data_IF_531515513271
#
_entry.id   IF_531515513271
#
_cell.length_a   1.000
_cell.length_b   1.000
_cell.length_c   1.000
_cell.angle_alpha   90.00
_cell.angle_beta   90.00
_cell.angle_gamma   90.00
#
_symmetry.space_group_name_H-M   'P 1'
#
loop_
_entity.id
_entity.type
_entity.pdbx_description
1 polymer ?
#
# COMPACT_ATOMS: atom_id res chain seq x y z
N UNK A 1 4.68 18.38 49.59
CA UNK A 1 4.96 18.48 48.02
C UNK A 1 5.82 17.14 48.15
N UNK A 2 4.97 16.96 47.38
CA UNK A 2 5.23 15.17 46.36
C UNK A 2 4.37 14.32 45.95
N UNK A 3 3.60 14.90 44.75
CA UNK A 3 3.15 14.36 44.02
C UNK A 3 3.80 14.09 42.71
N UNK A 4 4.32 14.53 42.04
CA UNK A 4 5.11 14.82 40.83
C UNK A 4 5.67 13.82 39.71
N UNK A 5 6.71 12.98 40.97
CA UNK A 5 7.84 11.96 40.07
C UNK A 5 6.92 11.15 39.79
N UNK A 6 6.21 10.19 40.43
CA UNK A 6 5.34 9.54 40.10
C UNK A 6 4.83 8.97 38.70
N UNK A 7 4.38 9.98 37.65
CA UNK A 7 3.61 9.75 36.20
C UNK A 7 4.77 9.69 35.21
N UNK A 8 6.12 10.94 35.25
CA UNK A 8 7.03 10.59 34.37
C UNK A 8 7.30 9.44 33.68
N UNK A 9 8.37 8.48 35.19
CA UNK A 9 8.90 7.30 34.81
C UNK A 9 7.69 6.36 33.70
N UNK A 10 6.47 6.29 34.06
CA UNK A 10 5.75 5.36 33.36
C UNK A 10 5.45 5.82 31.80
N UNK A 11 5.43 7.31 31.67
CA UNK A 11 5.18 7.81 30.06
C UNK A 11 6.92 7.46 29.71
N UNK A 12 7.57 7.51 30.11
CA UNK A 12 9.22 7.30 29.40
C UNK A 12 9.27 6.26 29.01
N UNK A 13 9.02 5.01 30.10
CA UNK A 13 9.61 3.95 29.76
C UNK A 13 8.01 2.93 28.66
N UNK A 14 7.03 3.54 28.43
CA UNK A 14 6.22 3.33 27.17
C UNK A 14 6.69 4.12 26.07
N UNK A 15 7.09 5.33 26.09
CA UNK A 15 7.85 6.12 25.01
C UNK A 15 9.00 5.13 24.20
N UNK A 16 9.92 4.68 25.41
CA UNK A 16 11.40 4.24 25.24
C UNK A 16 10.97 2.88 24.95
N UNK A 17 9.64 2.56 25.22
CA UNK A 17 9.19 0.38 23.98
C UNK A 17 8.71 0.72 23.08
N UNK A 18 7.68 2.00 22.92
CA UNK A 18 7.25 2.34 21.38
C UNK A 18 8.72 2.63 20.47
N UNK A 19 9.74 3.61 21.19
CA UNK A 19 10.82 3.61 20.19
C UNK A 19 11.27 2.53 19.76
N UNK A 20 11.25 1.77 20.33
CA UNK A 20 12.13 0.46 20.43
C UNK A 20 11.57 -0.78 19.44
N UNK A 21 10.80 0.11 19.00
CA UNK A 21 9.72 -1.07 17.92
C UNK A 21 9.03 -0.51 16.61
N UNK A 22 9.71 0.66 16.45
CA UNK A 22 9.64 1.75 15.47
C UNK A 22 9.94 0.78 14.16
N UNK A 23 10.00 -0.35 13.79
CA UNK A 23 10.74 -0.93 12.52
C UNK A 23 10.10 -0.15 11.37
N UNK A 24 10.83 -0.30 10.43
CA UNK A 24 10.99 0.75 8.67
C UNK A 24 9.11 0.02 8.56
N UNK A 25 9.29 -0.52 8.54
CA UNK A 25 7.80 -1.35 7.86
C UNK A 25 6.48 -1.11 9.12
N UNK A 26 6.42 -0.75 10.31
CA UNK A 26 5.45 -0.22 10.98
C UNK A 26 5.29 1.19 10.83
N UNK A 27 6.50 1.96 10.35
CA UNK A 27 5.90 3.53 10.26
C UNK A 27 5.34 3.35 8.74
N UNK A 28 5.70 2.62 7.74
CA UNK A 28 5.06 2.37 6.65
C UNK A 28 3.76 2.21 6.58
N UNK A 29 3.58 1.50 7.49
CA UNK A 29 1.98 0.63 7.53
C UNK A 29 1.01 1.84 8.37
N UNK A 30 2.03 2.52 8.84
CA UNK A 30 1.47 3.54 9.66
C UNK A 30 1.02 4.69 8.85
N UNK A 31 1.89 5.36 8.14
CA UNK A 31 1.70 6.04 7.04
C UNK A 31 0.83 6.18 5.72
N UNK A 32 0.45 4.72 5.74
CA UNK A 32 -0.67 4.24 4.69
C UNK A 32 -1.55 4.51 5.43
N UNK A 33 -1.71 3.68 6.54
CA UNK A 33 -2.97 3.97 7.14
C UNK A 33 -3.54 5.42 7.47
N UNK A 34 -2.68 6.43 7.60
CA UNK A 34 -2.80 7.67 8.36
C UNK A 34 -3.67 8.09 6.81
N UNK A 35 -2.95 7.91 5.42
CA UNK A 35 -2.89 8.58 4.41
C UNK A 35 -4.76 8.35 3.91
N UNK A 36 -4.84 6.57 4.22
CA UNK A 36 -6.20 5.88 3.80
C UNK A 36 -6.97 6.74 4.96
N UNK A 37 -7.40 7.22 5.57
CA UNK A 37 -7.93 7.44 7.16
C UNK A 37 -8.38 9.08 6.59
N UNK A 38 -7.46 9.74 6.16
CA UNK A 38 -7.17 11.33 5.44
C UNK A 38 -7.98 11.38 3.98
N UNK A 39 -8.07 10.21 3.11
CA UNK A 39 -9.09 10.08 1.93
C UNK A 39 -10.14 9.94 2.57
N UNK A 40 -10.47 9.10 3.02
CA UNK A 40 -12.05 8.13 3.74
C UNK A 40 -13.18 9.64 4.60
N UNK A 41 -11.68 10.29 5.27
CA UNK A 41 -12.34 11.84 5.71
C UNK A 41 -12.71 12.76 4.74
N UNK A 42 -12.14 13.19 3.80
CA UNK A 42 -12.19 13.90 2.63
C UNK A 42 -12.89 13.84 1.93
N UNK A 43 -13.28 12.55 1.48
CA UNK A 43 -14.08 12.30 0.65
C UNK A 43 -15.24 12.23 1.03
N UNK A 44 -15.52 12.09 2.18
CA UNK A 44 -17.13 11.57 2.87
C UNK A 44 -17.41 12.58 3.81
N UNK A 45 -16.70 13.86 3.34
CA UNK A 45 -16.65 15.32 4.27
C UNK A 45 -18.25 16.29 3.53
N UNK A 46 -18.45 17.49 4.10
CA UNK A 46 -19.17 18.73 3.07
C UNK A 46 -18.61 19.36 1.94
N UNK A 47 -17.55 18.58 2.24
CA UNK A 47 -16.35 19.14 0.82
C UNK A 47 -15.65 18.17 0.16
N UNK A 48 -16.75 16.70 -0.18
CA UNK A 48 -16.33 15.81 -0.29
C UNK A 48 -16.38 15.71 -2.39
N UNK A 49 -16.65 16.85 -3.10
CA UNK A 49 -17.05 17.45 -4.13
C UNK A 49 -15.25 17.45 -4.70
N UNK A 50 -14.83 17.84 -3.94
CA UNK A 50 -13.38 18.38 -4.33
C UNK A 50 -12.68 17.86 -3.95
N UNK A 51 -12.46 16.56 -3.67
CA UNK A 51 -12.07 15.39 -3.75
C UNK A 51 -12.12 14.53 -4.99
N UNK A 52 -13.48 14.76 -5.04
CA UNK A 52 -13.43 14.00 -6.33
C UNK A 52 -13.04 15.03 -7.81
N UNK A 53 -13.13 16.55 -7.65
CA UNK A 53 -12.41 16.91 -8.73
C UNK A 53 -10.77 17.32 -8.78
N UNK A 54 -10.37 17.32 -7.49
CA UNK A 54 -8.47 17.10 -7.47
C UNK A 54 -8.19 15.94 -8.48
N UNK A 55 -9.15 14.54 -7.94
CA UNK A 55 -8.49 13.49 -8.29
C UNK A 55 -8.44 13.15 -10.17
N UNK A 56 -9.88 13.47 -10.55
CA UNK A 56 -10.32 14.19 -11.91
C UNK A 56 -9.84 15.38 -12.64
N UNK A 57 -8.84 15.94 -12.09
CA UNK A 57 -8.43 16.86 -13.25
C UNK A 57 -7.30 16.44 -13.57
N UNK A 58 -7.40 16.97 -15.01
CA UNK A 58 -6.41 16.76 -16.25
C UNK A 58 -5.03 17.49 -16.49
N UNK A 59 -4.27 16.10 -16.06
CA UNK A 59 -2.92 16.49 -16.72
C UNK A 59 -2.50 15.64 -17.93
N UNK A 60 -1.98 16.92 -18.84
CA UNK A 60 -1.61 16.22 -20.05
C UNK A 60 0.20 17.10 -20.00
N UNK A 61 0.50 15.92 -20.48
CA UNK A 61 2.22 15.80 -21.31
C UNK A 61 2.08 15.68 -22.51
N UNK A 62 2.86 16.76 -22.85
CA UNK A 62 2.92 16.91 -24.70
C UNK A 62 4.68 16.98 -24.79
N UNK A 63 4.88 16.21 -25.63
CA UNK A 63 6.61 15.72 -26.39
C UNK A 63 6.26 15.45 -28.00
N UNK A 64 6.65 16.94 -28.48
CA UNK A 64 6.54 16.91 -30.06
C UNK A 64 4.55 16.92 -30.09
N UNK A 65 4.77 15.61 -31.31
CA UNK A 65 3.58 15.62 -31.60
C UNK A 65 2.72 14.55 -31.20
N UNK A 66 3.13 13.83 -29.62
CA UNK A 66 2.50 12.89 -28.97
C UNK A 66 2.06 13.64 -27.76
N UNK A 67 0.32 13.56 -27.60
CA UNK A 67 0.29 13.74 -26.02
C UNK A 67 -0.56 12.87 -25.19
N UNK A 68 -0.11 12.71 -23.94
CA UNK A 68 -0.71 11.97 -22.93
C UNK A 68 -1.26 12.88 -22.42
N UNK A 69 -2.70 12.85 -22.48
CA UNK A 69 -3.56 13.14 -21.44
C UNK A 69 -4.57 12.26 -20.44
N UNK A 70 -3.80 12.42 -19.46
CA UNK A 70 -4.75 11.51 -18.22
C UNK A 70 -4.96 11.89 -16.85
N UNK A 71 -5.77 11.54 -16.02
CA UNK A 71 -6.37 12.48 -14.72
C UNK A 71 -5.23 12.11 -14.09
N UNK A 72 -5.51 12.90 -12.64
CA UNK A 72 -4.91 12.71 -11.69
C UNK A 72 -4.91 11.30 -11.22
N UNK A 73 -5.99 10.65 -10.88
CA UNK A 73 -6.42 9.50 -10.33
C UNK A 73 -5.27 8.61 -11.29
N UNK A 74 -5.32 8.53 -12.55
CA UNK A 74 -4.82 7.81 -13.85
C UNK A 74 -3.21 7.40 -13.86
N UNK A 75 -2.70 9.01 -13.90
CA UNK A 75 -1.65 9.50 -13.28
C UNK A 75 -0.85 8.46 -11.77
N UNK A 76 -1.87 8.85 -10.65
CA UNK A 76 -1.40 8.07 -9.40
C UNK A 76 -1.50 6.51 -9.81
N UNK A 77 -2.82 5.90 -9.98
CA UNK A 77 -2.84 4.61 -10.04
C UNK A 77 -1.96 3.58 -10.94
N UNK A 78 -1.65 4.41 -12.59
CA UNK A 78 -0.96 3.95 -13.11
C UNK A 78 0.97 4.05 -12.98
N UNK A 79 1.13 5.40 -12.69
CA UNK A 79 2.37 5.48 -12.40
C UNK A 79 2.65 4.99 -10.84
N UNK A 80 2.19 4.65 -9.79
CA UNK A 80 2.76 3.91 -8.49
C UNK A 80 2.50 2.31 -8.81
N UNK A 81 1.63 1.99 -9.29
CA UNK A 81 1.87 0.91 -9.75
C UNK A 81 2.52 0.54 -10.51
N UNK A 82 3.20 1.58 -11.40
CA UNK A 82 4.32 0.86 -11.80
C UNK A 82 5.81 0.74 -11.38
N UNK A 83 5.33 1.28 -10.20
CA UNK A 83 6.84 1.65 -9.24
C UNK A 83 6.74 0.27 -8.64
N UNK A 84 5.07 0.39 -7.95
CA UNK A 84 5.25 -0.96 -7.12
C UNK A 84 5.51 -2.33 -7.70
N UNK A 85 5.36 -2.54 -9.03
CA UNK A 85 5.03 -3.70 -9.51
C UNK A 85 6.32 -4.14 -10.14
N UNK A 86 7.23 -3.19 -10.35
CA UNK A 86 8.86 -2.44 -10.66
C UNK A 86 9.35 -3.53 -9.20
N UNK A 87 9.36 -3.19 -8.21
CA UNK A 87 9.98 -3.38 -7.15
C UNK A 87 9.77 -4.72 -6.38
N UNK A 88 8.42 -5.62 -6.50
CA UNK A 88 8.21 -6.60 -6.65
C UNK A 88 8.67 -7.34 -7.25
N UNK A 89 8.99 -6.93 -8.54
CA UNK A 89 9.34 -7.66 -9.91
C UNK A 89 10.99 -8.26 -9.47
N UNK A 90 11.23 -6.96 -9.15
CA UNK A 90 13.05 -7.07 -9.02
C UNK A 90 12.88 -8.00 -7.22
N UNK A 91 12.31 -8.32 -6.54
CA UNK A 91 12.18 -9.12 -5.45
C UNK A 91 11.59 -10.52 -6.07
N UNK A 92 10.83 -10.58 -6.78
CA UNK A 92 10.70 -11.79 -7.56
C UNK A 92 11.42 -12.63 -7.87
N UNK A 93 12.36 -11.74 -9.14
CA UNK A 93 13.57 -12.08 -9.42
C UNK A 93 14.56 -12.67 -8.58
N UNK A 94 14.56 -11.73 -8.16
CA UNK A 94 15.76 -12.25 -6.97
C UNK A 94 15.32 -13.75 -6.03
N UNK A 95 14.28 -13.91 -5.48
CA UNK A 95 13.77 -15.18 -5.06
C UNK A 95 13.96 -16.53 -6.04
N UNK A 96 13.68 -16.23 -7.66
CA UNK A 96 13.69 -17.06 -8.30
C UNK A 96 15.38 -17.43 -8.62
N UNK A 97 16.41 -16.21 -8.63
CA UNK A 97 17.63 -16.97 -8.75
C UNK A 97 18.37 -17.27 -7.29
N UNK A 98 18.06 -16.12 -6.87
CA UNK A 98 18.85 -17.14 -5.26
C UNK A 98 17.92 -17.23 -4.10
N UNK A 99 16.29 -17.31 -4.02
CA UNK A 99 15.69 -17.99 -2.88
C UNK A 99 14.88 -18.56 -2.97
N UNK A 100 13.48 -19.10 -2.36
CA UNK A 100 13.18 -20.76 -2.62
C UNK A 100 12.42 -20.86 -4.10
N UNK A 101 12.61 -20.24 -4.77
CA UNK A 101 11.75 -20.45 -5.86
C UNK A 101 12.95 -20.48 -7.11
N UNK A 102 13.68 -20.76 -6.70
CA UNK A 102 14.99 -21.41 -7.37
C UNK A 102 15.05 -22.96 -7.63
N UNK A 103 14.56 -23.38 -6.16
CA UNK A 103 14.46 -24.88 -6.41
C UNK A 103 12.86 -25.19 -6.93
N UNK A 104 12.64 -26.15 -7.57
CA UNK A 104 11.54 -26.24 -8.48
C UNK A 104 10.84 -27.09 -8.06
N UNK A 105 10.81 -28.45 -6.55
CA UNK A 105 10.36 -28.73 -5.70
C UNK A 105 9.45 -27.32 -4.87
N UNK A 106 10.39 -27.14 -4.27
CA UNK A 106 9.96 -25.68 -3.13
C UNK A 106 8.99 -24.82 -3.86
N UNK A 107 9.07 -24.51 -4.81
CA UNK A 107 9.02 -23.55 -5.97
C UNK A 107 6.77 -24.02 -5.81
N UNK A 108 6.89 -25.44 -6.36
CA UNK A 108 5.33 -26.15 -6.55
C UNK A 108 4.31 -25.09 -5.65
N UNK A 109 5.00 -25.59 -4.05
CA UNK A 109 4.00 -25.15 -2.92
C UNK A 109 3.31 -23.65 -3.00
N UNK A 110 4.28 -22.19 -2.93
CA UNK A 110 4.12 -20.93 -2.97
C UNK A 110 3.75 -21.04 -4.63
N UNK A 111 3.77 -21.42 -5.76
CA UNK A 111 2.93 -21.09 -6.97
C UNK A 111 1.47 -21.82 -6.85
N UNK A 112 1.20 -23.12 -6.36
CA UNK A 112 -0.16 -23.03 -6.32
C UNK A 112 -0.78 -22.45 -5.56
N UNK A 113 -0.23 -21.94 -3.99
CA UNK A 113 -0.85 -20.93 -3.28
C UNK A 113 -1.35 -20.08 -4.01
N UNK A 114 -0.59 -19.54 -4.41
CA UNK A 114 -0.79 -18.29 -5.07
C UNK A 114 -2.08 -17.79 -5.94
N UNK A 115 -2.08 -19.33 -7.08
CA UNK A 115 -2.89 -19.40 -7.97
C UNK A 115 -4.35 -19.91 -7.54
N UNK A 116 -4.10 -20.64 -6.41
CA UNK A 116 -5.65 -20.56 -5.43
C UNK A 116 -6.39 -19.65 -4.66
N UNK A 117 -5.36 -18.32 -4.01
CA UNK A 117 -5.56 -17.34 -3.99
C UNK A 117 -6.15 -16.14 -4.96
N UNK A 118 -5.51 -16.77 -5.96
CA UNK A 118 -6.58 -15.68 -7.43
C UNK A 118 -8.15 -16.62 -7.76
N UNK A 119 -7.85 -17.67 -7.75
CA UNK A 119 -9.23 -18.54 -8.19
C UNK A 119 -9.92 -18.94 -7.35
N UNK A 120 -10.05 -18.95 -6.12
CA UNK A 120 -11.09 -19.09 -5.14
C UNK A 120 -11.87 -18.13 -5.02
N UNK A 121 -11.50 -16.62 -4.66
CA UNK A 121 -12.43 -15.57 -4.93
C UNK A 121 -13.21 -15.20 -6.17
N UNK A 122 -12.16 -15.74 -7.32
CA UNK A 122 -13.20 -15.15 -8.73
C UNK A 122 -14.10 -15.99 -8.39
N UNK A 123 -14.17 -17.51 -8.44
CA UNK A 123 -15.25 -18.71 -8.32
C UNK A 123 -16.45 -18.20 -7.35
N UNK A 124 -15.68 -17.42 -5.92
CA UNK A 124 -17.10 -17.39 -5.31
C UNK A 124 -17.70 -16.05 -5.60
N UNK A 125 -17.10 -14.97 -6.35
CA UNK A 125 -17.69 -14.41 -6.53
C UNK A 125 -18.45 -14.11 -7.99
N UNK A 126 -18.05 -14.70 -8.81
CA UNK A 126 -18.99 -15.16 -10.11
C UNK A 126 -20.27 -16.41 -9.37
N UNK A 127 -20.13 -17.30 -8.82
CA UNK A 127 -20.83 -17.93 -7.93
C UNK A 127 -21.89 -17.29 -7.79
N UNK A 128 -22.01 -16.14 -6.81
CA UNK A 128 -22.72 -15.37 -5.36
C UNK A 128 -23.36 -14.31 -6.42
N UNK A 129 -22.15 -13.70 -7.50
CA UNK A 129 -23.28 -12.68 -7.98
C UNK A 129 -23.76 -13.22 -9.37
N UNK A 130 -23.85 -14.19 -9.87
CA UNK A 130 -25.02 -15.08 -11.11
C UNK A 130 -26.49 -14.86 -10.86
#
# INVERSE_FOLDING_TARGET
MNKAAGNTGNVEHLLARLRRHASPDLIAAGLLLLGTVVALVWANSPVGDTYASFWHSEFAVRLGGAELSLSLHHWGNDGLMAFFFFIVGLEVKRELVLGELADRRRAVVPILAAVMGLIVPALVYVLINR
#
